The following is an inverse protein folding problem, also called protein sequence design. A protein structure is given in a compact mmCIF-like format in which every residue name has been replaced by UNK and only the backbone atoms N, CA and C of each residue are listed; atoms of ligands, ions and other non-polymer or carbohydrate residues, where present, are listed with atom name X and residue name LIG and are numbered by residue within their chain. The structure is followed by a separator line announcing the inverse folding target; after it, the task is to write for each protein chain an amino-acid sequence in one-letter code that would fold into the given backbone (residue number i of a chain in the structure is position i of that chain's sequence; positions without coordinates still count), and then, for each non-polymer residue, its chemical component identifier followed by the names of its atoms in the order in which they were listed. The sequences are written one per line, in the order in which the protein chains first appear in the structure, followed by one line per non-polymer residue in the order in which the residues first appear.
data_IF_220058788941
#
_entry.id   IF_220058788941
#
_cell.length_a   1.000
_cell.length_b   1.000
_cell.length_c   1.000
_cell.angle_alpha   90.00
_cell.angle_beta   90.00
_cell.angle_gamma   90.00
#
_symmetry.space_group_name_H-M   'P 1'
#
loop_
_entity.id
_entity.type
_entity.pdbx_description
1 polymer ?
#
# COMPACT_ATOMS: atom_id res chain seq x y z
N UNK A 1 7.71 -16.93 -7.40
CA UNK A 1 6.86 -16.05 -7.78
C UNK A 1 5.61 -16.21 -7.22
N UNK A 2 5.34 -15.68 -5.93
CA UNK A 2 4.10 -15.25 -4.98
C UNK A 2 3.34 -14.02 -5.10
N UNK A 3 2.39 -14.10 -5.72
CA UNK A 3 1.45 -13.33 -5.56
C UNK A 3 0.86 -12.93 -4.22
N UNK A 4 1.29 -11.41 -4.11
CA UNK A 4 0.83 -11.08 -2.72
C UNK A 4 -0.61 -9.93 -2.99
N UNK A 5 -1.28 -10.69 -2.37
CA UNK A 5 -2.81 -10.17 -2.31
C UNK A 5 -2.73 -8.87 -2.22
N UNK A 6 -2.92 -7.72 -3.17
CA UNK A 6 -3.03 -6.11 -3.20
C UNK A 6 -3.45 -5.61 -2.12
N UNK A 7 -4.48 -5.80 -1.45
CA UNK A 7 -5.20 -5.40 -0.25
C UNK A 7 -3.95 -4.95 0.79
N UNK A 8 -2.97 -5.93 1.24
CA UNK A 8 -1.82 -5.34 1.89
C UNK A 8 -0.65 -4.99 1.07
N UNK A 9 -0.35 -5.27 0.17
CA UNK A 9 0.92 -5.61 -1.02
C UNK A 9 1.28 -3.81 -0.70
N UNK A 10 0.72 -2.79 -0.61
CA UNK A 10 1.21 -1.64 -0.65
C UNK A 10 1.62 -1.31 1.12
N UNK A 11 1.36 -1.70 1.87
CA UNK A 11 1.81 -1.45 3.30
C UNK A 11 3.09 -2.27 3.57
N UNK A 12 2.69 -3.59 3.19
CA UNK A 12 4.17 -4.64 2.91
C UNK A 12 5.06 -4.14 2.33
N UNK A 13 5.10 -3.44 1.15
CA UNK A 13 6.19 -3.07 0.91
C UNK A 13 7.03 -1.87 1.27
N UNK A 14 6.53 -1.32 1.57
CA UNK A 14 6.51 0.51 2.29
C UNK A 14 6.93 -0.65 3.64
N UNK A 15 7.05 -1.31 4.50
CA UNK A 15 7.27 -1.71 6.03
C UNK A 15 8.64 -2.15 5.07
N UNK A 16 9.17 -3.35 4.22
CA UNK A 16 10.14 -3.86 3.53
C UNK A 16 11.08 -2.83 3.26
N UNK A 17 10.64 -1.49 2.95
CA UNK A 17 11.72 -0.54 2.68
C UNK A 17 11.91 0.28 3.68
N UNK A 18 11.36 -0.17 4.97
CA UNK A 18 11.79 0.18 6.41
C UNK A 18 10.98 1.31 6.62
N UNK A 19 9.71 1.83 6.57
CA UNK A 19 8.55 2.41 7.34
C UNK A 19 7.97 1.39 8.22
N UNK A 20 7.56 2.09 9.09
CA UNK A 20 7.00 1.63 10.78
C UNK A 20 5.61 2.04 10.66
N UNK A 21 4.91 0.69 11.15
CA UNK A 21 3.35 0.93 11.02
C UNK A 21 2.83 2.09 12.03
N UNK A 22 1.99 2.70 11.80
CA UNK A 22 1.45 3.62 12.40
C UNK A 22 -0.10 3.16 13.29
N UNK A 23 -0.13 2.70 11.90
CA UNK A 23 -1.76 2.75 12.00
C UNK A 23 -1.99 1.79 11.09
N UNK A 24 -2.58 0.28 11.76
CA UNK A 24 -2.95 -0.66 10.90
C UNK A 24 -3.69 -0.77 9.57
N UNK A 25 -3.63 -1.12 8.82
CA UNK A 25 -4.07 -1.26 7.26
C UNK A 25 -5.28 -1.62 7.33
N UNK A 26 -6.48 -0.68 7.68
CA UNK A 26 -8.04 -1.17 7.52
C UNK A 26 -9.27 -1.23 5.91
N UNK A 27 -10.13 -1.08 6.11
CA UNK A 27 -11.12 -1.22 4.99
C UNK A 27 -11.71 -0.08 6.05
N UNK A 28 -12.67 0.75 5.36
CA UNK A 28 -13.57 1.66 6.16
C UNK A 28 -15.06 1.52 5.25
N UNK A 29 -15.75 1.86 6.25
CA UNK A 29 -16.87 1.77 5.45
C UNK A 29 -17.67 2.29 4.41
N UNK A 30 -16.56 3.47 3.86
CA UNK A 30 -16.77 4.28 1.98
C UNK A 30 -15.93 3.10 1.32
N UNK A 31 -16.27 2.27 1.47
CA UNK A 31 -15.03 0.93 0.48
C UNK A 31 -13.68 1.69 0.07
N UNK A 32 -13.03 2.13 1.02
CA UNK A 32 -11.46 2.47 1.47
C UNK A 32 -10.58 1.59 1.85
N UNK A 33 -9.43 1.29 1.92
CA UNK A 33 -8.39 0.98 2.45
C UNK A 33 -7.39 2.09 3.02
N UNK A 34 -7.22 2.07 4.06
CA UNK A 34 -5.82 3.65 4.74
C UNK A 34 -5.42 2.44 5.68
N UNK A 35 -3.99 3.14 5.66
CA UNK A 35 -2.82 2.94 6.26
C UNK A 35 -2.10 3.70 6.58
N UNK A 36 -1.44 4.14 7.98
CA UNK A 36 -0.42 5.21 8.69
C UNK A 36 0.80 4.33 8.69
N UNK A 37 1.78 5.02 7.89
CA UNK A 37 3.55 4.48 7.83
C UNK A 37 4.27 5.98 8.15
N UNK A 38 5.46 5.99 9.26
CA UNK A 38 6.37 6.51 9.52
C UNK A 38 7.37 5.33 8.56
N UNK A 39 7.68 6.72 7.44
CA UNK A 39 8.95 6.37 6.08
C UNK A 39 10.50 6.95 7.07
N UNK A 40 11.30 6.05 6.64
CA UNK A 40 12.59 6.88 7.09
C UNK A 40 12.53 8.68 6.34
N UNK A 41 13.40 9.73 7.01
CA UNK A 41 13.58 10.55 7.14
C UNK A 41 12.55 11.37 7.46
N UNK A 42 11.46 11.00 8.35
CA UNK A 42 10.12 11.46 9.32
C UNK A 42 9.18 11.49 8.41
N UNK A 43 9.25 11.21 7.10
CA UNK A 43 7.93 11.60 6.34
C UNK A 43 7.03 10.32 6.63
N UNK A 44 5.79 10.94 7.17
CA UNK A 44 4.51 10.56 7.14
C UNK A 44 3.91 9.70 6.02
N UNK A 45 3.68 8.59 5.80
CA UNK A 45 3.20 8.16 4.32
C UNK A 45 1.76 7.76 4.66
N UNK A 46 0.74 7.74 3.71
CA UNK A 46 -0.82 7.17 4.25
C UNK A 46 -1.44 6.56 2.75
N UNK A 47 -1.30 5.55 2.68
CA UNK A 47 -1.75 4.77 1.13
C UNK A 47 -3.20 4.81 1.65
N UNK A 48 -3.71 5.13 0.45
CA UNK A 48 -5.58 5.29 0.65
C UNK A 48 -5.86 4.32 -1.09
N UNK A 49 -6.42 3.12 -0.84
CA UNK A 49 -6.51 2.24 -1.71
C UNK A 49 -8.62 2.77 -2.27
N UNK A 50 -8.82 2.99 -2.70
CA UNK A 50 -10.96 2.79 -3.16
C UNK A 50 -11.17 1.07 -3.33
N UNK A 51 -12.11 0.62 -2.92
CA UNK A 51 -12.44 -0.90 -3.02
C UNK A 51 -13.12 -0.71 -3.76
N UNK A 52 -13.66 0.00 -4.78
CA UNK A 52 -14.72 0.03 -5.98
C UNK A 52 -14.03 -0.69 -7.21
N UNK A 53 -15.16 -0.84 -8.43
CA UNK A 53 -14.91 -2.53 -9.52
C UNK A 53 -13.56 -2.13 -9.89
N UNK A 54 -13.20 -3.37 -9.99
CA UNK A 54 -12.19 -4.03 -10.76
C UNK A 54 -11.45 -3.19 -11.54
N UNK A 55 -9.95 -3.48 -11.34
CA UNK A 55 -8.94 -4.02 -12.41
C UNK A 55 -8.20 -2.74 -13.45
N UNK A 56 -7.67 -2.28 -12.54
CA UNK A 56 -5.82 -1.73 -12.90
C UNK A 56 -5.51 -1.52 -11.71
N UNK A 57 -4.65 -2.98 -11.56
CA UNK A 57 -3.33 -2.92 -10.99
C UNK A 57 -2.44 -2.42 -11.56
N UNK A 58 -2.08 -0.97 -11.53
CA UNK A 58 -0.90 -1.24 -12.49
C UNK A 58 0.57 -1.73 -11.64
N UNK A 59 0.52 -3.07 -12.44
CA UNK A 59 1.46 -3.54 -12.94
C UNK A 59 2.68 -2.23 -13.32
N UNK A 60 3.61 -1.55 -12.42
CA UNK A 60 4.44 -0.87 -12.85
C UNK A 60 5.27 -1.71 -13.76
N UNK A 61 5.33 -2.13 -14.86
CA UNK A 61 6.39 -2.60 -15.73
C UNK A 61 7.59 -1.74 -14.96
N UNK A 62 8.57 -2.70 -14.55
CA UNK A 62 10.07 -2.04 -14.65
C UNK A 62 10.49 -1.71 -15.66
N UNK A 63 10.55 -0.07 -16.34
CA UNK A 63 10.95 0.26 -17.41
C UNK A 63 12.77 0.18 -16.91
N UNK A 64 13.23 -0.93 -17.07
CA UNK A 64 14.76 -1.59 -17.14
C UNK A 64 14.81 -0.78 -18.84
N UNK A 65 15.53 0.33 -19.14
CA UNK A 65 15.56 0.56 -20.69
C UNK A 65 16.12 2.00 -20.38
#
# INVERSE_FOLDING_TARGET
MCTVPVKAGATRRLTDAGAAVIAAPRATPWKSFNSRLQAPAGLTVTPFQELGSTGEQASDPVKTG
#
